data_IF_802756691229
#
_entry.id   IF_802756691229
#
_cell.length_a   1.000
_cell.length_b   1.000
_cell.length_c   1.000
_cell.angle_alpha   90.00
_cell.angle_beta   90.00
_cell.angle_gamma   90.00
#
_symmetry.space_group_name_H-M   'P 1'
#
loop_
_entity.id
_entity.type
_entity.pdbx_description
1 polymer ?
#
# COMPACT_ATOMS: atom_id res chain seq x y z
N UNK A 1 -4.31 14.44 9.09
CA UNK A 1 -4.19 12.99 9.09
C UNK A 1 -3.57 12.57 8.03
N UNK A 2 -2.82 11.30 8.02
CA UNK A 2 -2.23 10.47 6.72
C UNK A 2 -2.96 9.43 6.35
N UNK A 3 -3.24 9.20 4.81
CA UNK A 3 -3.69 8.09 4.16
C UNK A 3 -2.45 7.92 3.57
N UNK A 4 -2.39 6.36 4.57
CA UNK A 4 -0.60 5.69 4.21
C UNK A 4 -0.82 4.76 2.87
N UNK A 5 -2.43 4.28 2.55
CA UNK A 5 -2.16 3.39 1.15
C UNK A 5 -3.31 3.90 0.37
N UNK A 6 -2.70 4.55 -0.87
CA UNK A 6 -4.10 4.59 -1.46
C UNK A 6 -3.62 4.55 -3.41
N UNK A 7 -4.33 4.60 -4.23
CA UNK A 7 -4.28 4.29 -5.48
C UNK A 7 -4.97 5.88 -6.06
N UNK A 8 -4.66 6.95 -6.01
CA UNK A 8 -5.22 8.45 -6.14
C UNK A 8 -4.55 8.73 -7.79
N UNK A 9 -3.25 8.34 -8.24
CA UNK A 9 -2.95 8.47 -9.20
C UNK A 9 -4.35 8.04 -10.57
N UNK A 10 -4.38 9.26 -11.61
CA UNK A 10 -5.48 8.77 -12.84
C UNK A 10 -4.47 7.65 -13.95
N UNK A 11 -5.56 6.33 -13.64
CA UNK A 11 -5.04 5.69 -14.97
C UNK A 11 -3.66 5.59 -15.24
N UNK A 12 -3.16 4.47 -13.50
CA UNK A 12 -1.73 4.04 -13.72
C UNK A 12 -2.03 2.51 -13.30
N UNK A 13 -3.40 2.06 -12.08
CA UNK A 13 -3.13 0.94 -11.88
C UNK A 13 -4.75 0.44 -12.07
N UNK A 14 -5.20 -0.20 -11.04
CA UNK A 14 -6.40 -0.54 -10.61
C UNK A 14 -7.30 0.72 -9.99
N UNK A 15 -6.55 1.32 -9.34
CA UNK A 15 -7.61 2.65 -8.78
C UNK A 15 -7.81 3.65 -9.39
N UNK A 16 -7.68 5.14 -9.31
CA UNK A 16 -8.22 5.73 -9.95
C UNK A 16 -8.24 5.78 -11.46
N UNK A 17 -9.59 5.96 -12.02
CA UNK A 17 -9.37 5.41 -13.46
C UNK A 17 -10.05 7.05 -14.59
N UNK A 18 -9.63 7.69 -13.46
CA UNK A 18 -9.73 9.39 -14.45
C UNK A 18 -9.31 10.41 -13.65
N UNK A 19 -8.56 11.40 -14.07
CA UNK A 19 -8.39 12.88 -13.25
C UNK A 19 -9.88 13.38 -12.41
N UNK A 20 -10.88 13.30 -13.34
CA UNK A 20 -12.16 13.23 -12.54
C UNK A 20 -12.35 12.18 -11.20
N UNK A 21 -11.84 11.09 -11.37
CA UNK A 21 -12.47 10.24 -10.23
C UNK A 21 -11.37 10.51 -9.04
N UNK A 22 -9.82 10.74 -9.52
CA UNK A 22 -8.99 11.53 -8.60
C UNK A 22 -9.36 12.47 -7.59
N UNK A 23 -9.80 13.41 -8.41
CA UNK A 23 -10.38 14.92 -7.67
C UNK A 23 -11.58 14.47 -6.81
N UNK A 24 -12.39 13.72 -7.20
CA UNK A 24 -13.58 13.18 -6.31
C UNK A 24 -12.93 12.72 -5.00
N UNK A 25 -11.95 11.36 -5.38
CA UNK A 25 -11.32 11.01 -3.88
C UNK A 25 -10.42 12.03 -3.32
N UNK A 26 -9.40 13.34 -3.78
CA UNK A 26 -8.96 13.63 -3.10
C UNK A 26 -9.61 15.20 -2.37
N UNK A 27 -11.66 14.95 -3.16
CA UNK A 27 -12.26 16.07 -1.91
C UNK A 27 -12.89 15.26 -0.95
N UNK A 28 -13.02 13.41 -1.59
CA UNK A 28 -13.58 13.39 0.26
C UNK A 28 -12.36 12.80 0.97
N UNK A 29 -11.22 12.67 0.78
CA UNK A 29 -10.18 12.58 1.42
C UNK A 29 -10.07 14.35 2.53
N UNK A 30 -10.43 15.31 1.64
CA UNK A 30 -10.20 16.59 2.59
C UNK A 30 -11.36 16.89 3.60
N UNK A 31 -12.26 16.16 2.67
CA UNK A 31 -13.81 16.60 3.73
C UNK A 31 -13.72 15.33 5.29
N UNK A 32 -12.96 14.51 5.12
CA UNK A 32 -12.56 13.69 6.36
C UNK A 32 -11.38 14.26 7.06
N UNK A 33 -10.69 15.32 6.80
CA UNK A 33 -9.38 15.68 7.43
C UNK A 33 -7.59 15.32 7.14
N UNK A 34 -7.89 14.66 5.89
CA UNK A 34 -6.34 14.03 5.34
C UNK A 34 -5.75 15.25 4.50
N UNK A 35 -4.72 15.50 5.33
CA UNK A 35 -3.49 16.71 4.60
C UNK A 35 -2.87 15.82 3.99
N UNK A 36 -2.73 14.62 4.16
CA UNK A 36 -1.45 14.19 2.95
C UNK A 36 -1.99 12.63 3.00
N UNK A 37 -1.30 11.97 1.48
CA UNK A 37 -2.09 11.10 0.75
C UNK A 37 -0.56 10.79 0.55
N UNK A 38 -0.09 8.90 1.07
CA UNK A 38 1.05 8.45 0.26
C UNK A 38 0.37 7.49 -0.84
N UNK A 39 0.27 7.75 -2.18
CA UNK A 39 0.29 7.21 -3.20
C UNK A 39 0.95 5.89 -3.45
N UNK A 40 0.04 4.82 -3.64
CA UNK A 40 0.96 3.78 -3.53
C UNK A 40 0.45 2.51 -4.78
N UNK A 41 0.80 3.53 -6.23
CA UNK A 41 0.31 2.80 -7.18
C UNK A 41 1.28 1.42 -7.34
N UNK A 42 0.66 0.31 -7.94
CA UNK A 42 0.59 -1.28 -8.04
C UNK A 42 2.01 -0.91 -9.19
N UNK A 43 3.37 -1.75 -8.53
CA UNK A 43 4.22 -2.07 -8.90
C UNK A 43 4.42 -3.74 -9.30
N UNK A 44 5.03 -4.02 -10.42
CA UNK A 44 5.20 -5.17 -10.54
C UNK A 44 4.26 -6.39 -10.49
N UNK A 45 2.47 -5.94 -10.40
CA UNK A 45 1.38 -6.45 -9.99
C UNK A 45 1.09 -6.95 -11.13
N UNK A 46 0.57 -7.89 -11.38
CA UNK A 46 -0.50 -9.01 -12.76
C UNK A 46 -1.40 -8.11 -13.46
N UNK A 47 -1.96 -6.87 -12.71
CA UNK A 47 -2.89 -6.28 -13.26
C UNK A 47 -2.20 -5.06 -13.67
N UNK A 48 -1.13 -4.51 -13.98
CA UNK A 48 -0.21 -3.63 -14.27
C UNK A 48 0.58 -4.36 -15.19
N UNK A 49 0.45 -5.70 -15.74
CA UNK A 49 1.49 -6.08 -16.25
C UNK A 49 1.29 -5.41 -17.71
N UNK A 50 2.47 -5.03 -18.38
CA UNK A 50 2.81 -4.24 -19.83
C UNK A 50 2.63 -2.81 -19.18
N UNK A 51 2.38 -1.82 -18.21
CA UNK A 51 2.18 -0.62 -17.87
C UNK A 51 3.30 0.00 -17.20
N UNK A 52 3.69 1.18 -17.94
CA UNK A 52 4.89 1.96 -17.38
C UNK A 52 4.22 2.09 -16.04
N UNK A 53 4.90 2.01 -15.19
CA UNK A 53 5.25 2.41 -13.75
C UNK A 53 6.69 3.10 -13.75
N UNK A 54 7.14 4.04 -13.44
CA UNK A 54 7.84 4.84 -13.78
C UNK A 54 7.81 6.29 -12.57
N UNK A 55 9.01 6.48 -12.34
CA UNK A 55 8.78 7.75 -10.92
C UNK A 55 8.52 8.88 -12.26
N UNK A 56 8.74 9.22 -13.24
CA UNK A 56 8.83 9.84 -14.07
C UNK A 56 7.25 10.13 -14.25
N UNK A 57 6.89 8.96 -14.78
CA UNK A 57 5.42 9.08 -15.28
C UNK A 57 4.25 9.20 -13.77
N UNK A 58 4.58 8.82 -12.96
CA UNK A 58 3.71 9.03 -11.23
C UNK A 58 4.08 10.43 -10.82
N UNK A 59 5.19 11.10 -11.49
CA UNK A 59 5.38 12.62 -11.19
C UNK A 59 4.36 13.20 -12.57
N UNK A 60 4.48 13.34 -13.68
CA UNK A 60 3.50 14.04 -14.07
C UNK A 60 2.10 13.78 -13.89
N UNK A 61 1.57 12.93 -13.54
CA UNK A 61 0.47 12.35 -13.12
C UNK A 61 0.06 13.22 -11.69
N UNK A 62 0.56 13.43 -10.49
CA UNK A 62 0.95 14.14 -9.61
C UNK A 62 0.89 15.45 -9.77
N UNK A 63 1.49 15.80 -10.60
CA UNK A 63 1.92 17.56 -11.10
C UNK A 63 0.51 17.53 -11.72
N UNK A 64 -0.25 16.73 -12.37
CA UNK A 64 -1.68 17.25 -13.22
C UNK A 64 -2.60 17.09 -12.10
N UNK A 65 -2.43 16.65 -10.79
CA UNK A 65 -3.17 16.60 -9.87
C UNK A 65 -3.22 18.02 -8.92
N UNK A 66 -2.28 18.03 -8.73
CA UNK A 66 -1.87 19.65 -7.92
C UNK A 66 -2.25 20.87 -8.69
N UNK A 67 -2.55 20.64 -10.10
CA UNK A 67 -3.02 21.63 -11.04
C UNK A 67 -4.54 22.38 -10.77
N UNK A 68 -5.00 21.26 -10.66
CA UNK A 68 -6.53 20.86 -10.93
C UNK A 68 -6.77 21.40 -9.09
N UNK A 69 -6.16 20.88 -8.33
CA UNK A 69 -6.61 20.85 -7.14
C UNK A 69 -6.44 22.30 -6.91
N UNK A 70 -5.25 23.07 -7.18
CA UNK A 70 -5.43 24.29 -7.23
C UNK A 70 -6.73 25.14 -7.34
N UNK A 71 -7.19 24.56 -9.01
CA UNK A 71 -8.42 25.14 -8.71
C UNK A 71 -9.41 25.12 -8.16
N UNK A 72 -9.40 24.41 -7.24
CA UNK A 72 -10.49 24.18 -6.42
C UNK A 72 -10.45 24.32 -5.22
N UNK A 73 -8.99 24.96 -4.61
CA UNK A 73 -8.55 25.04 -3.53
C UNK A 73 -8.35 24.12 -2.53
N UNK A 74 -8.35 22.42 -3.33
CA UNK A 74 -7.59 21.73 -2.52
C UNK A 74 -5.85 21.70 -1.88
N UNK A 75 -5.84 21.45 -0.61
CA UNK A 75 -4.30 21.69 0.05
C UNK A 75 -4.11 19.99 0.61
N UNK A 76 -3.88 19.04 -0.17
CA UNK A 76 -3.51 17.86 0.20
C UNK A 76 -2.20 17.37 -0.33
N UNK A 77 -0.87 17.13 0.15
CA UNK A 77 0.45 16.50 -0.12
C UNK A 77 -0.09 15.28 -0.48
N UNK A 78 0.37 15.44 -1.82
CA UNK A 78 1.01 13.64 -2.53
C UNK A 78 2.31 13.05 -1.85
N UNK A 79 2.62 12.28 -1.93
CA UNK A 79 3.80 11.52 -1.63
C UNK A 79 3.84 10.44 -2.66
N UNK A 80 4.67 9.76 -3.15
CA UNK A 80 5.23 9.43 -4.20
C UNK A 80 5.69 7.83 -3.98
N UNK A 81 4.49 6.55 -3.76
CA UNK A 81 5.93 5.66 -3.68
C UNK A 81 4.68 3.95 -4.15
N UNK A 82 4.99 3.40 -4.06
CA UNK A 82 4.31 1.95 -4.95
C UNK A 82 3.79 0.87 -3.61
N UNK A 83 2.69 0.20 -4.35
CA UNK A 83 2.39 -1.03 -3.64
C UNK A 83 3.17 -2.44 -4.35
N UNK A 84 4.55 -2.69 -3.81
CA UNK A 84 4.93 -3.74 -4.66
C UNK A 84 4.82 -5.24 -4.58
N UNK A 85 4.33 -6.11 -5.65
CA UNK A 85 3.52 -7.20 -5.66
C UNK A 85 4.41 -8.32 -5.26
N UNK A 86 4.69 -8.94 -4.45
CA UNK A 86 5.77 -10.02 -4.00
C UNK A 86 6.33 -10.54 -4.92
N UNK A 87 7.01 -10.84 -5.31
CA UNK A 87 8.29 -11.66 -6.28
C UNK A 87 9.60 -11.99 -5.77
N UNK A 88 10.40 -12.71 -5.50
CA UNK A 88 11.44 -13.13 -5.32
C UNK A 88 12.68 -12.29 -5.64
N UNK A 89 12.40 -11.13 -6.49
CA UNK A 89 13.48 -10.10 -7.07
C UNK A 89 13.37 -9.03 -5.94
N UNK A 90 12.74 -8.85 -5.12
CA UNK A 90 12.89 -7.62 -4.02
C UNK A 90 13.44 -6.83 -3.63
N UNK A 91 15.16 -7.26 -3.36
CA UNK A 91 16.26 -7.00 -2.95
C UNK A 91 16.55 -6.29 -4.20
N UNK A 92 16.56 -6.97 -5.72
CA UNK A 92 17.54 -6.46 -6.91
C UNK A 92 16.17 -4.94 -7.23
N UNK A 93 15.31 -4.62 -6.89
CA UNK A 93 14.38 -3.68 -7.49
C UNK A 93 14.10 -2.50 -5.84
N UNK A 94 15.12 -2.56 -5.13
CA UNK A 94 15.29 -1.44 -4.51
C UNK A 94 15.38 -0.18 -4.86
N UNK A 95 14.65 0.60 -5.17
CA UNK A 95 14.68 2.14 -5.44
C UNK A 95 14.10 3.26 -4.69
N UNK A 96 14.12 4.54 -5.05
CA UNK A 96 12.79 5.62 -4.30
C UNK A 96 11.99 5.63 -4.65
N UNK A 97 11.47 4.23 -5.98
CA UNK A 97 9.66 4.47 -6.18
C UNK A 97 9.34 3.15 -5.47
N UNK A 98 9.88 2.43 -5.56
CA UNK A 98 9.67 0.91 -4.30
C UNK A 98 9.67 0.82 -2.91
N UNK A 99 10.31 2.05 -2.73
CA UNK A 99 10.57 2.68 -1.31
C UNK A 99 10.00 3.92 -0.49
N UNK A 100 9.68 3.76 0.57
CA UNK A 100 9.52 5.06 1.49
C UNK A 100 10.25 5.14 2.10
N UNK A 101 10.45 6.89 2.79
CA UNK A 101 10.86 7.03 3.99
C UNK A 101 12.62 7.03 3.77
N UNK A 102 12.87 7.19 3.04
CA UNK A 102 14.13 7.71 2.30
C UNK A 102 14.51 6.54 2.27
N UNK A 103 13.84 5.41 1.49
CA UNK A 103 14.65 4.37 1.40
C UNK A 103 14.36 3.14 2.69
N UNK A 104 14.13 3.82 3.44
CA UNK A 104 13.51 2.37 4.39
C UNK A 104 12.66 1.62 4.85
N UNK A 105 11.67 1.74 4.19
CA UNK A 105 10.15 1.24 4.26
C UNK A 105 9.82 0.58 2.36
N UNK A 106 9.32 -0.47 2.88
CA UNK A 106 8.69 -0.74 1.18
C UNK A 106 7.26 -1.49 1.65
N UNK A 107 6.17 -1.33 1.17
CA UNK A 107 5.19 -1.44 1.37
C UNK A 107 4.97 -3.00 -0.01
N UNK A 108 4.47 -4.59 0.76
CA UNK A 108 4.51 -5.23 0.04
C UNK A 108 3.14 -6.30 0.27
N UNK A 109 2.81 -6.29 -1.22
CA UNK A 109 1.66 -6.71 -1.42
C UNK A 109 1.97 -8.39 -1.66
N UNK A 110 0.93 -8.82 -1.20
CA UNK A 110 0.90 -10.79 -1.67
C UNK A 110 -0.28 -11.04 -2.67
N UNK A 111 -0.68 -12.39 -2.91
CA UNK A 111 -1.62 -13.23 -3.35
C UNK A 111 -3.08 -12.94 -2.22
N UNK A 112 -3.67 -12.47 -2.89
CA UNK A 112 -4.79 -12.84 -1.54
C UNK A 112 -5.23 -14.79 -1.12
N UNK A 113 -4.84 -15.86 -2.04
CA UNK A 113 -4.86 -16.98 -1.66
C UNK A 113 -3.77 -17.97 -1.08
N UNK A 114 -2.08 -17.34 -1.42
CA UNK A 114 -0.83 -17.73 -0.98
C UNK A 114 0.16 -17.50 -0.58
N UNK A 115 0.59 -17.49 0.62
CA UNK A 115 1.75 -16.44 1.09
C UNK A 115 3.33 -17.66 0.68
N UNK A 116 4.00 -17.70 -0.47
CA UNK A 116 5.18 -18.30 -0.75
C UNK A 116 5.94 -18.64 0.28
N UNK A 117 6.64 -19.64 0.44
CA UNK A 117 7.39 -20.17 2.00
C UNK A 117 8.64 -19.48 2.21
N UNK A 118 9.15 -19.22 0.15
CA UNK A 118 10.54 -18.35 0.49
C UNK A 118 10.28 -16.90 0.51
N UNK A 119 8.83 -16.26 1.08
CA UNK A 119 8.78 -15.04 1.33
C UNK A 119 10.01 -14.71 2.71
N UNK A 120 10.37 -15.57 3.67
CA UNK A 120 10.43 -15.41 5.25
C UNK A 120 12.09 -15.13 4.89
N UNK A 121 12.76 -15.55 3.31
CA UNK A 121 14.35 -15.30 3.34
C UNK A 121 14.50 -14.13 2.75
N UNK A 122 13.52 -13.73 1.46
CA UNK A 122 13.57 -12.46 0.90
C UNK A 122 12.88 -11.21 1.54
N UNK A 123 11.87 -11.35 2.94
CA UNK A 123 11.77 -10.31 3.93
C UNK A 123 13.04 -9.79 4.75
N UNK A 124 13.97 -11.18 5.43
CA UNK A 124 14.89 -11.21 5.89
C UNK A 124 16.21 -10.42 4.69
N UNK A 125 16.57 -10.50 4.13
CA UNK A 125 17.37 -10.21 2.98
C UNK A 125 16.76 -8.63 2.98
N UNK A 126 16.00 -8.17 2.48
CA UNK A 126 15.42 -6.80 2.82
C UNK A 126 15.81 -5.98 3.78
N UNK A 127 15.59 -6.83 5.27
CA UNK A 127 16.08 -6.32 6.14
C UNK A 127 17.97 -6.15 6.28
N UNK A 128 18.63 -6.95 5.67
CA UNK A 128 19.72 -7.13 6.08
C UNK A 128 20.09 -5.88 5.12
N UNK A 129 19.56 -5.14 3.59
CA UNK A 129 19.82 -3.99 2.86
C UNK A 129 19.41 -2.58 3.99
N UNK A 130 18.67 -2.54 4.72
CA UNK A 130 18.38 -1.42 6.03
C UNK A 130 16.31 -1.35 5.16
N UNK A 131 16.25 -2.12 4.59
CA UNK A 131 14.76 -1.71 4.15
C UNK A 131 13.88 -2.21 5.05
N UNK A 132 13.03 -2.05 5.86
CA UNK A 132 11.41 -2.69 6.39
C UNK A 132 10.64 -2.77 5.57
N UNK A 133 9.87 -4.36 5.59
CA UNK A 133 9.23 -4.68 5.09
C UNK A 133 7.69 -3.90 5.83
N UNK A 134 6.70 -3.64 5.18
CA UNK A 134 5.80 -3.30 5.63
C UNK A 134 4.58 -4.54 4.96
N UNK A 135 3.72 -5.44 5.43
CA UNK A 135 2.86 -6.21 4.72
C UNK A 135 1.36 -5.47 4.74
N UNK A 136 0.97 -4.96 3.51
CA UNK A 136 -0.06 -4.82 3.06
C UNK A 136 -1.19 -5.73 3.56
N UNK A 137 -2.26 -5.00 3.88
CA UNK A 137 -4.04 -5.42 4.50
C UNK A 137 -3.63 -6.94 4.09
N UNK A 138 -2.94 -7.34 4.98
CA UNK A 138 -2.90 -8.64 5.73
C UNK A 138 -4.04 -9.69 6.14
N UNK A 139 -4.76 -8.75 6.52
CA UNK A 139 -6.16 -9.67 7.19
C UNK A 139 -7.18 -9.95 5.75
N UNK A 140 -6.50 -9.61 4.45
CA UNK A 140 -7.52 -9.89 3.03
C UNK A 140 -6.73 -11.53 2.51
N UNK A 141 -5.84 -11.84 3.34
CA UNK A 141 -5.01 -12.86 2.50
C UNK A 141 -5.62 -14.13 3.24
N UNK A 142 -6.32 -15.50 2.75
CA UNK A 142 -7.25 -16.35 3.00
C UNK A 142 -5.96 -17.15 4.06
N UNK A 143 -4.93 -17.61 3.87
CA UNK A 143 -4.23 -17.76 4.79
C UNK A 143 -3.99 -17.42 6.12
N UNK A 144 -4.07 -16.06 5.99
CA UNK A 144 -3.90 -15.38 7.40
C UNK A 144 -5.34 -15.54 8.20
N UNK A 145 -6.44 -14.87 7.63
CA UNK A 145 -7.76 -15.59 7.99
C UNK A 145 -8.26 -17.10 8.56
N UNK A 146 -7.11 -17.58 7.99
CA UNK A 146 -7.43 -19.13 8.43
C UNK A 146 -5.99 -19.22 9.61
N UNK A 147 -5.25 -18.95 9.63
CA UNK A 147 -4.21 -18.62 10.67
C UNK A 147 -3.35 -17.35 10.93
N UNK A 148 -4.07 -16.67 12.16
CA UNK A 148 -2.84 -15.08 12.32
C UNK A 148 -1.99 -15.38 13.26
N UNK A 149 -1.35 -16.66 13.16
CA UNK A 149 -0.10 -16.97 13.39
C UNK A 149 1.23 -16.63 12.55
N UNK A 150 1.14 -16.15 11.54
CA UNK A 150 1.61 -15.90 10.26
C UNK A 150 1.81 -14.21 10.43
N UNK A 151 0.73 -13.31 10.89
CA UNK A 151 1.12 -12.25 11.61
C UNK A 151 2.04 -11.56 12.52
N UNK A 152 2.15 -12.63 13.50
CA UNK A 152 2.99 -12.44 14.44
C UNK A 152 4.62 -12.99 14.15
N UNK A 153 4.48 -13.95 13.33
CA UNK A 153 6.01 -14.53 12.67
C UNK A 153 6.54 -13.41 11.63
N UNK A 154 5.97 -12.61 11.26
CA UNK A 154 6.19 -11.11 10.17
C UNK A 154 6.40 -9.93 11.55
N UNK A 155 6.29 -9.83 12.32
CA UNK A 155 6.06 -8.86 13.33
C UNK A 155 8.10 -9.60 14.11
N UNK A 156 7.70 -10.45 14.26
CA UNK A 156 8.80 -11.63 14.88
C UNK A 156 10.11 -11.02 14.02
N UNK A 157 10.18 -10.88 12.85
CA UNK A 157 10.75 -11.01 11.68
C UNK A 157 11.22 -9.67 11.76
N UNK A 158 10.67 -8.47 12.37
CA UNK A 158 10.74 -6.75 12.25
C UNK A 158 10.15 -6.44 11.31
N UNK A 159 8.68 -7.28 10.31
CA UNK A 159 8.32 -6.47 9.19
C UNK A 159 6.97 -5.37 10.34
N UNK A 160 6.44 -4.60 9.46
CA UNK A 160 5.04 -3.65 9.39
C UNK A 160 3.88 -4.56 9.71
N UNK A 161 2.80 -3.65 9.89
CA UNK A 161 1.99 -4.28 9.08
C UNK A 161 0.97 -2.98 9.30
N UNK A 162 0.02 -3.09 8.17
CA UNK A 162 -0.77 -2.31 7.28
C UNK A 162 -2.31 -3.18 6.96
N UNK A 163 -3.48 -2.32 8.22
CA UNK A 163 -4.20 -2.56 7.36
C UNK A 163 -5.33 -2.03 6.31
N UNK A 164 -5.95 -2.14 5.51
CA UNK A 164 -6.96 -1.82 5.55
C UNK A 164 -8.34 -1.16 6.25
N UNK A 165 -8.50 0.03 5.91
CA UNK A 165 -9.40 0.57 6.54
C UNK A 165 -11.16 0.22 6.42
N UNK A 166 -10.75 -0.15 5.10
CA UNK A 166 -12.28 -0.62 4.10
C UNK A 166 -12.84 -2.21 4.63
N UNK A 167 -11.66 -2.79 5.52
CA UNK A 167 -11.47 -4.19 6.14
C UNK A 167 -12.70 -4.24 7.41
N UNK A 168 -11.90 -3.03 8.32
CA UNK A 168 -12.60 -2.67 9.45
C UNK A 168 -14.09 -2.38 9.19
N UNK A 169 -14.56 -1.23 8.22
CA UNK A 169 -15.96 -1.23 8.04
C UNK A 169 -16.96 -2.55 7.36
N UNK A 170 -16.05 -3.54 6.89
CA UNK A 170 -16.60 -4.71 6.35
C UNK A 170 -16.85 -4.62 4.77
N UNK A 171 -16.74 -3.35 3.94
CA UNK A 171 -17.05 -3.15 2.82
C UNK A 171 -16.12 -3.83 2.16
N UNK A 172 -14.98 -5.11 2.34
CA UNK A 172 -14.22 -5.76 1.74
C UNK A 172 -14.38 -7.67 2.34
N UNK A 173 -16.00 -7.26 2.68
CA UNK A 173 -16.48 -9.05 3.40
C UNK A 173 -15.98 -9.00 5.11
N UNK A 174 -16.77 -10.22 5.15
CA UNK A 174 -16.73 -10.27 6.31
C UNK A 174 -15.55 -10.85 7.05
N UNK A 175 -14.78 -12.11 6.57
CA UNK A 175 -13.43 -12.83 6.75
C UNK A 175 -12.93 -11.25 7.12
N UNK A 176 -12.59 -10.87 5.71
CA UNK A 176 -11.12 -9.55 6.27
C UNK A 176 -11.94 -8.58 7.24
N UNK A 177 -12.86 -8.11 7.64
CA UNK A 177 -13.40 -7.43 8.78
C UNK A 177 -12.92 -8.12 10.66
N UNK A 178 -13.25 -9.92 10.18
CA UNK A 178 -13.19 -10.59 11.45
C UNK A 178 -11.53 -10.08 11.73
N UNK A 179 -10.84 -10.54 10.35
CA UNK A 179 -9.45 -11.10 10.57
C UNK A 179 -8.63 -9.14 11.28
N UNK A 180 -9.37 -8.47 10.49
CA UNK A 180 -8.62 -7.22 11.11
C UNK A 180 -9.17 -6.30 11.91
N UNK A 181 -10.19 -6.79 12.49
CA UNK A 181 -10.68 -6.25 13.72
C UNK A 181 -9.97 -7.56 15.19
N UNK A 182 -9.35 -8.58 14.80
CA UNK A 182 -8.45 -9.17 15.57
C UNK A 182 -7.07 -8.63 15.80
N UNK A 183 -6.64 -8.58 14.69
CA UNK A 183 -5.58 -7.85 14.33
C UNK A 183 -5.73 -6.67 15.41
N UNK A 184 -6.08 -5.64 15.30
CA UNK A 184 -6.90 -4.15 15.66
C UNK A 184 -6.67 -4.64 17.37
N UNK A 185 -7.70 -5.36 18.02
CA UNK A 185 -7.53 -5.98 19.23
C UNK A 185 -6.39 -6.39 19.98
N UNK A 186 -5.99 -7.67 19.26
CA UNK A 186 -4.49 -7.61 19.88
C UNK A 186 -3.54 -7.04 19.84
N UNK A 187 -3.49 -5.62 19.20
CA UNK A 187 -2.44 -4.38 19.06
C UNK A 187 -1.17 -4.61 17.73
N UNK A 188 -2.03 -5.78 16.90
CA UNK A 188 -0.34 -6.43 15.70
C UNK A 188 -0.31 -5.30 14.42
N UNK A 189 -1.14 -4.27 14.06
CA UNK A 189 -0.72 -3.23 13.77
C UNK A 189 -0.03 -2.18 13.60
N UNK A 190 0.58 -1.39 12.55
CA UNK A 190 0.65 -0.06 13.05
C UNK A 190 0.52 0.95 12.22
N UNK A 191 -0.30 0.69 10.98
CA UNK A 191 -0.76 1.79 10.26
C UNK A 191 -2.45 0.98 9.67
N UNK A 192 -3.09 1.95 10.01
CA UNK A 192 -4.81 1.46 9.40
C UNK A 192 -5.05 2.94 8.15
#
# INVERSE_FOLDING_TARGET
>A
MIDFHNHILPDLDDGSKSLEMSLAMLRTAADQGITEIINTVHFQHPKVDGMDISMERCSEKRELLYDEMAKEGLSIKIHLGTEVFYLPNLVDIINPLTTFGHGKYMLIEFLSHQIPDAQQQVLFDLKMKGVTPIIAHPERYKPVQENISLVYKWLNAGCLIQLDAGSLTGSLGNSARITAMEIVKRKLCQFI
#
